data_IF_493280620299
#
_entry.id   IF_493280620299
#
_cell.length_a   1.000
_cell.length_b   1.000
_cell.length_c   1.000
_cell.angle_alpha   90.00
_cell.angle_beta   90.00
_cell.angle_gamma   90.00
#
_symmetry.space_group_name_H-M   'P 1'
#
loop_
_entity.id
_entity.type
_entity.pdbx_description
1 polymer ?
#
# COMPACT_ATOMS: atom_id res chain seq x y z
N UNK A 1 2.15 -35.96 -52.91
CA UNK A 1 1.71 -35.91 -50.89
C UNK A 1 3.16 -34.60 -50.59
N UNK A 2 1.81 -34.06 -50.28
CA UNK A 2 2.92 -31.96 -49.59
C UNK A 2 2.22 -32.17 -48.34
N UNK A 3 3.04 -32.36 -47.10
CA UNK A 3 2.64 -32.20 -45.85
C UNK A 3 2.38 -30.71 -45.57
N UNK A 4 1.60 -30.34 -45.04
CA UNK A 4 1.29 -29.03 -44.56
C UNK A 4 2.04 -28.54 -43.50
N UNK A 5 2.55 -27.59 -42.83
CA UNK A 5 3.50 -27.04 -42.14
C UNK A 5 2.13 -26.13 -40.99
N UNK A 6 1.68 -26.28 -39.59
CA UNK A 6 0.90 -25.30 -39.29
C UNK A 6 1.40 -24.04 -38.58
N UNK A 7 0.94 -22.77 -38.64
CA UNK A 7 2.24 -21.70 -38.59
C UNK A 7 2.21 -21.41 -37.07
N UNK A 8 3.38 -21.56 -36.45
CA UNK A 8 4.38 -21.34 -34.70
C UNK A 8 3.33 -20.49 -33.87
N UNK A 9 2.77 -20.99 -33.05
CA UNK A 9 2.02 -20.43 -32.09
C UNK A 9 2.54 -18.82 -31.62
N UNK A 10 1.75 -18.10 -31.38
CA UNK A 10 2.33 -16.83 -30.44
C UNK A 10 3.05 -17.24 -29.34
N UNK A 11 3.91 -16.21 -29.03
CA UNK A 11 4.82 -16.41 -27.38
C UNK A 11 3.47 -15.75 -26.90
N UNK A 12 2.49 -16.67 -25.94
CA UNK A 12 2.05 -15.87 -24.67
C UNK A 12 3.02 -15.70 -24.22
N UNK A 13 3.17 -14.26 -23.88
CA UNK A 13 3.86 -13.14 -22.45
C UNK A 13 2.83 -13.85 -21.11
N UNK A 14 3.26 -14.67 -20.80
CA UNK A 14 2.56 -15.19 -19.19
C UNK A 14 3.75 -13.98 -19.04
N UNK A 15 3.40 -13.35 -17.62
CA UNK A 15 4.18 -12.38 -16.82
C UNK A 15 4.44 -13.58 -15.87
N UNK A 16 5.33 -13.96 -16.04
CA UNK A 16 6.01 -14.59 -15.18
C UNK A 16 6.10 -14.02 -13.23
N UNK A 17 6.04 -14.19 -12.37
CA UNK A 17 6.36 -13.20 -11.49
C UNK A 17 7.76 -13.29 -11.08
N UNK A 18 8.30 -13.08 -11.92
CA UNK A 18 9.96 -12.41 -12.14
C UNK A 18 10.46 -12.40 -9.91
N UNK A 19 11.12 -12.85 -9.72
CA UNK A 19 11.29 -12.12 -8.59
C UNK A 19 11.86 -10.46 -8.78
N UNK A 20 11.20 -9.15 -8.37
CA UNK A 20 11.67 -7.88 -8.43
C UNK A 20 12.67 -7.58 -8.01
N UNK A 21 13.53 -7.17 -9.03
CA UNK A 21 15.15 -7.39 -8.11
C UNK A 21 14.73 -6.14 -6.92
N UNK A 22 15.89 -6.22 -5.95
CA UNK A 22 15.45 -4.60 -5.22
C UNK A 22 16.08 -3.65 -5.34
N UNK A 23 15.84 -3.31 -7.23
CA UNK A 23 15.83 -1.80 -7.50
C UNK A 23 13.98 -1.54 -7.83
N UNK A 24 13.67 -2.60 -8.24
CA UNK A 24 12.45 -2.66 -8.79
C UNK A 24 11.37 -2.18 -7.27
N UNK A 25 11.70 -3.44 -6.38
CA UNK A 25 11.04 -3.09 -4.87
C UNK A 25 11.15 -1.45 -4.17
N UNK A 26 12.49 -0.78 -4.07
CA UNK A 26 12.30 0.27 -3.95
C UNK A 26 11.44 1.61 -4.70
N UNK A 27 11.25 1.25 -5.96
CA UNK A 27 10.51 1.92 -7.34
C UNK A 27 9.01 1.85 -6.68
N UNK A 28 8.75 0.43 -6.53
CA UNK A 28 7.04 -0.03 -6.29
C UNK A 28 6.88 0.32 -5.07
N UNK A 29 8.06 0.40 -3.86
CA UNK A 29 7.05 1.50 -2.69
C UNK A 29 7.11 2.54 -2.69
N UNK A 30 8.20 3.40 -3.59
CA UNK A 30 7.97 5.06 -3.30
C UNK A 30 6.65 5.24 -4.25
N UNK A 31 6.28 4.24 -5.43
CA UNK A 31 5.62 4.48 -6.35
C UNK A 31 4.27 4.87 -5.31
N UNK A 32 3.66 3.10 -4.24
CA UNK A 32 3.22 2.89 -3.46
C UNK A 32 2.35 4.20 -2.60
N UNK A 33 3.65 4.95 -1.81
CA UNK A 33 3.62 5.94 -1.31
C UNK A 33 3.09 6.94 -1.51
N UNK A 34 3.77 7.83 -2.62
CA UNK A 34 3.11 8.44 -3.77
C UNK A 34 1.34 8.41 -4.05
N UNK A 35 1.60 7.27 -4.33
CA UNK A 35 0.31 6.93 -4.77
C UNK A 35 -0.83 6.98 -3.35
N UNK A 36 -0.42 6.37 -2.57
CA UNK A 36 -1.80 6.36 -1.25
C UNK A 36 -2.04 7.69 -0.92
N UNK A 37 -0.90 8.72 -0.35
CA UNK A 37 -0.63 9.97 -0.39
C UNK A 37 -1.48 10.95 -1.62
N UNK A 38 -1.01 10.72 -2.58
CA UNK A 38 -2.22 11.48 -3.33
C UNK A 38 -3.79 11.19 -3.18
N UNK A 39 -4.02 10.41 -3.14
CA UNK A 39 -5.61 9.69 -2.91
C UNK A 39 -6.11 10.19 -1.84
N UNK A 40 -5.34 10.31 -0.63
CA UNK A 40 -5.73 11.17 0.74
C UNK A 40 -5.54 12.22 0.66
N UNK A 41 -5.12 13.25 -0.15
CA UNK A 41 -4.68 14.10 -0.61
C UNK A 41 -6.35 14.82 -1.30
N UNK A 42 -6.52 13.81 -2.36
CA UNK A 42 -7.64 13.89 -3.10
C UNK A 42 -9.07 13.89 -2.50
N UNK A 43 -8.68 13.32 -1.47
CA UNK A 43 -10.45 13.16 0.00
C UNK A 43 -10.22 14.93 0.94
N UNK A 44 -9.31 15.63 0.89
CA UNK A 44 -8.83 16.54 1.78
C UNK A 44 -8.48 15.92 3.24
N UNK A 45 -7.41 14.80 2.98
CA UNK A 45 -6.98 14.44 4.09
C UNK A 45 -5.02 14.89 4.05
N UNK A 46 -4.58 15.41 4.63
CA UNK A 46 -3.25 15.89 4.61
C UNK A 46 -2.58 14.53 4.90
N UNK A 47 -1.65 14.22 4.01
CA UNK A 47 -1.12 13.21 3.85
C UNK A 47 0.61 13.56 3.59
N UNK A 48 1.38 12.93 4.62
CA UNK A 48 2.98 12.84 4.41
C UNK A 48 3.81 11.65 4.33
N UNK A 49 4.59 11.59 3.49
CA UNK A 49 5.23 9.93 2.63
C UNK A 49 6.66 9.84 3.54
N UNK A 50 6.74 9.01 4.23
CA UNK A 50 8.27 8.42 4.66
C UNK A 50 8.39 7.69 4.02
N UNK A 51 9.59 7.83 3.34
CA UNK A 51 9.76 6.75 2.03
C UNK A 51 11.25 5.85 3.12
N UNK A 52 11.95 6.27 3.88
CA UNK A 52 12.69 5.52 4.99
C UNK A 52 11.95 4.47 5.71
N UNK A 53 10.91 4.65 6.24
CA UNK A 53 10.05 3.70 6.72
C UNK A 53 8.81 2.90 6.31
N UNK A 54 9.19 3.61 4.47
CA UNK A 54 7.56 3.18 3.69
C UNK A 54 6.32 3.39 4.41
N UNK A 55 6.16 4.44 5.21
CA UNK A 55 4.96 4.60 5.76
C UNK A 55 4.00 5.82 4.44
N UNK A 56 3.31 6.20 5.14
CA UNK A 56 2.21 7.57 4.85
C UNK A 56 1.44 7.91 6.41
N UNK A 57 1.58 9.06 6.88
CA UNK A 57 0.88 9.88 8.18
C UNK A 57 -0.09 10.74 7.33
N UNK A 58 -1.19 10.34 7.92
CA UNK A 58 -2.47 10.62 6.91
C UNK A 58 -2.94 11.39 8.40
N UNK A 59 -3.91 12.30 8.07
CA UNK A 59 -4.73 13.29 8.89
C UNK A 59 -3.18 14.61 9.66
N UNK A 60 -4.16 15.16 10.78
CA UNK A 60 -3.63 16.12 11.24
C UNK A 60 -1.79 16.27 11.98
N UNK A 61 -0.73 16.80 12.29
CA UNK A 61 0.50 16.52 12.46
C UNK A 61 0.48 16.20 13.94
N UNK A 62 -0.63 16.95 14.80
CA UNK A 62 -0.88 16.45 16.52
C UNK A 62 -1.58 15.34 16.36
N UNK A 63 -1.89 14.03 15.73
CA UNK A 63 -2.78 13.06 15.95
C UNK A 63 -2.37 11.76 14.70
N UNK A 64 -1.38 12.05 13.83
CA UNK A 64 -1.16 11.27 12.56
C UNK A 64 -1.67 10.10 12.40
N UNK A 65 -2.35 9.87 11.52
CA UNK A 65 -2.75 8.00 11.64
C UNK A 65 -1.56 7.39 10.13
N UNK A 66 -0.88 6.62 11.30
CA UNK A 66 -0.01 6.01 10.24
C UNK A 66 -0.35 4.35 9.44
N UNK A 67 0.04 4.57 8.00
CA UNK A 67 -0.21 3.60 7.49
C UNK A 67 1.35 3.00 6.68
N UNK A 68 1.70 1.89 7.07
CA UNK A 68 2.92 1.24 6.90
C UNK A 68 3.14 0.39 5.42
N UNK A 69 3.90 -0.04 4.87
CA UNK A 69 3.83 -1.46 3.68
C UNK A 69 4.59 -2.28 4.65
N UNK A 70 4.63 -3.37 4.56
CA UNK A 70 4.66 -4.58 5.16
C UNK A 70 4.22 -5.92 4.31
N UNK A 71 5.16 -6.98 4.18
CA UNK A 71 4.98 -7.95 3.56
C UNK A 71 3.84 -8.47 4.29
N UNK A 72 2.78 -9.36 3.55
CA UNK A 72 1.80 -10.18 4.12
C UNK A 72 1.38 -11.38 2.95
N UNK A 73 1.27 -12.26 3.50
CA UNK A 73 1.20 -13.52 2.59
C UNK A 73 1.77 -13.99 1.09
N UNK A 74 2.58 -13.30 1.13
CA UNK A 74 4.13 -12.86 -0.01
C UNK A 74 3.75 -12.12 -0.93
N UNK A 75 3.34 -11.03 -0.49
CA UNK A 75 3.52 -9.54 -1.06
C UNK A 75 3.37 -8.25 -0.24
N UNK A 76 3.09 -7.31 -0.64
CA UNK A 76 3.39 -6.07 -0.05
C UNK A 76 2.32 -5.59 0.26
N UNK A 77 1.50 -5.07 1.58
CA UNK A 77 0.56 -4.38 1.92
C UNK A 77 0.27 -3.30 2.72
N UNK A 78 -0.71 -2.53 2.37
CA UNK A 78 -0.80 -1.64 3.72
C UNK A 78 -1.22 -2.25 4.77
N UNK A 79 -0.95 -1.56 5.74
CA UNK A 79 -1.21 -1.60 7.56
C UNK A 79 -1.14 -0.74 8.03
N UNK A 80 -2.47 -0.62 8.90
CA UNK A 80 -3.02 0.79 9.25
C UNK A 80 -2.76 0.33 10.77
N UNK A 81 -1.63 1.71 11.33
CA UNK A 81 -1.57 1.76 12.87
C UNK A 81 -2.66 2.74 13.05
N UNK A 82 -3.36 2.16 14.20
CA UNK A 82 -3.93 3.33 14.64
C UNK A 82 -3.61 4.21 15.61
N UNK A 83 -3.80 5.15 16.27
CA UNK A 83 -2.70 6.10 17.06
C UNK A 83 -2.74 4.96 18.64
N UNK A 84 -1.44 5.32 18.72
CA UNK A 84 -0.91 4.34 19.92
C UNK A 84 -2.02 4.09 20.92
N UNK A 85 -2.97 3.17 21.48
CA UNK A 85 -3.57 3.14 22.44
C UNK A 85 -2.41 3.07 23.77
N UNK A 86 -2.66 3.59 24.75
CA UNK A 86 -1.51 4.09 25.70
C UNK A 86 -0.81 2.42 25.88
N UNK A 87 0.38 1.73 26.13
CA UNK A 87 0.96 0.90 26.58
C UNK A 87 1.01 -0.47 25.98
N UNK A 88 0.64 0.10 24.34
CA UNK A 88 0.91 -1.12 23.33
C UNK A 88 2.39 -1.11 22.75
N UNK A 89 2.94 -2.36 22.73
CA UNK A 89 4.46 -2.31 22.10
C UNK A 89 3.90 -1.99 20.29
N UNK A 90 4.82 -0.57 20.21
CA UNK A 90 4.72 -0.02 18.67
C UNK A 90 5.21 -1.33 17.46
N UNK A 91 5.47 -2.21 17.66
CA UNK A 91 6.07 -3.21 16.73
C UNK A 91 4.60 -3.98 16.62
N UNK A 92 3.59 -4.38 17.29
CA UNK A 92 2.66 -5.50 16.87
C UNK A 92 1.35 -4.74 16.56
N UNK A 93 1.14 -3.18 17.20
CA UNK A 93 -0.15 -3.04 16.44
C UNK A 93 -0.24 -2.28 15.18
N UNK A 94 -1.13 -2.88 14.33
CA UNK A 94 -1.30 -2.53 13.19
C UNK A 94 -2.26 -3.72 12.45
N UNK A 95 -3.34 -3.29 11.48
CA UNK A 95 -4.43 -4.26 10.89
C UNK A 95 -4.02 -4.28 9.80
N UNK A 96 -3.81 -5.43 8.70
CA UNK A 96 -3.37 -5.18 7.36
C UNK A 96 -4.79 -4.31 6.66
N UNK A 97 -4.79 -3.72 5.96
CA UNK A 97 -5.59 -2.98 5.47
C UNK A 97 -5.99 -3.45 4.07
N UNK A 98 -5.33 -3.51 2.97
CA UNK A 98 -5.50 -3.99 1.73
C UNK A 98 -4.27 -4.29 0.90
N UNK A 99 -4.08 -4.80 -0.19
CA UNK A 99 -2.28 -5.08 -1.00
C UNK A 99 -1.51 -3.29 -1.29
N UNK A 100 -0.49 -3.72 -1.60
CA UNK A 100 -0.02 -2.70 -1.92
C UNK A 100 -0.70 -1.81 -3.41
N UNK A 101 -1.15 -2.80 -4.28
CA UNK A 101 -1.78 -2.14 -5.44
C UNK A 101 -3.08 -1.41 -5.77
N UNK A 102 -3.76 -1.93 -4.10
CA UNK A 102 -4.78 -1.24 -3.85
C UNK A 102 -4.90 0.09 -3.22
N UNK A 103 -4.12 1.34 -3.41
CA UNK A 103 -4.05 2.23 -2.95
C UNK A 103 -5.38 2.96 -2.30
N UNK A 104 -6.46 3.36 -3.33
CA UNK A 104 -7.46 3.83 -3.42
C UNK A 104 -8.33 2.76 -2.04
N UNK A 105 -8.47 1.81 -2.02
CA UNK A 105 -9.41 1.19 -1.20
C UNK A 105 -8.55 1.16 0.14
N UNK A 106 -7.22 1.52 0.45
CA UNK A 106 -6.60 2.05 1.59
C UNK A 106 -6.70 3.25 2.02
N UNK A 107 -6.93 4.33 1.30
CA UNK A 107 -6.96 5.92 1.23
C UNK A 107 -8.64 5.51 2.11
N UNK A 108 -9.75 4.80 1.45
CA UNK A 108 -11.20 4.83 1.81
C UNK A 108 -10.76 4.30 3.48
N UNK A 109 -10.40 3.37 3.60
CA UNK A 109 -10.32 2.81 4.84
C UNK A 109 -9.60 3.58 5.67
N UNK A 110 -8.73 4.38 5.17
CA UNK A 110 -7.75 5.49 6.35
C UNK A 110 -9.01 6.87 6.47
N UNK A 111 -9.63 7.24 5.52
CA UNK A 111 -10.55 8.54 5.58
C UNK A 111 -11.77 7.73 6.98
N UNK A 112 -12.30 6.89 6.68
CA UNK A 112 -13.36 6.40 7.53
C UNK A 112 -12.40 6.13 9.28
N UNK A 113 -11.35 5.40 8.85
CA UNK A 113 -11.03 5.48 10.16
C UNK A 113 -10.47 6.86 10.85
N UNK A 114 -10.40 7.64 10.06
CA UNK A 114 -9.72 9.27 10.65
C UNK A 114 -11.35 10.08 10.95
N UNK A 115 -12.48 9.51 10.46
CA UNK A 115 -13.95 10.29 10.55
C UNK A 115 -14.43 10.03 12.12
N UNK A 116 -13.98 8.52 12.76
CA UNK A 116 -14.47 7.76 13.41
C UNK A 116 -13.01 8.49 14.81
N UNK A 117 -12.00 8.65 14.96
CA UNK A 117 -11.43 9.14 15.62
C UNK A 117 -11.60 10.65 15.90
N UNK A 118 -12.47 11.74 14.89
CA UNK A 118 -12.88 12.71 15.33
C UNK A 118 -14.66 12.67 16.30
N UNK A 119 -14.88 11.75 16.57
CA UNK A 119 -16.50 11.28 17.41
C UNK A 119 -16.34 11.31 18.55
N UNK A 120 -14.82 10.57 19.24
CA UNK A 120 -14.25 10.57 20.46
C UNK A 120 -13.86 11.92 21.06
N UNK A 121 -14.66 13.38 21.53
CA UNK A 121 -14.51 14.27 21.78
C UNK A 121 -15.54 14.60 22.47
#
# INVERSE_FOLDING_TARGET
MTVETPPTGSPSLRCAPGTAGPVDRVELTNLALRGLAAELRSRGVEAREDGLCGAVDAGPSTRPHRALLRPHRGDLWWWMRWPLQDGLPTALAGVPISPVAHTSTAARRIVVALSLSVGEG
#
